data_IF_597164280143
#
_entry.id   IF_597164280143
#
_cell.length_a   1.000
_cell.length_b   1.000
_cell.length_c   1.000
_cell.angle_alpha   90.00
_cell.angle_beta   90.00
_cell.angle_gamma   90.00
#
_symmetry.space_group_name_H-M   'P 1'
#
loop_
_entity.id
_entity.type
_entity.pdbx_description
1 polymer ?
#
# COMPACT_ATOMS: atom_id res chain seq x y z
N UNK A 1 -3.99 17.48 -16.95
CA UNK A 1 -4.66 15.88 -17.64
C UNK A 1 -3.80 14.67 -17.30
N UNK A 2 -2.60 14.50 -17.95
CA UNK A 2 -1.92 13.31 -17.10
C UNK A 2 -2.24 13.41 -15.23
N UNK A 3 -1.39 14.42 -14.47
CA UNK A 3 -1.74 13.72 -13.21
C UNK A 3 -2.87 13.31 -12.84
N UNK A 4 -3.84 14.14 -13.07
CA UNK A 4 -5.46 12.98 -12.47
C UNK A 4 -5.24 11.90 -12.85
N UNK A 5 -5.15 11.38 -14.29
CA UNK A 5 -5.07 10.02 -14.65
C UNK A 5 -4.52 9.01 -13.53
N UNK A 6 -3.10 9.58 -13.55
CA UNK A 6 -2.35 8.94 -12.45
C UNK A 6 -3.22 8.74 -11.28
N UNK A 7 -3.10 9.83 -10.48
CA UNK A 7 -4.33 9.51 -9.30
C UNK A 7 -5.02 8.64 -9.23
N UNK A 8 -5.98 8.86 -10.44
CA UNK A 8 -7.30 7.63 -10.52
C UNK A 8 -6.94 6.54 -10.84
N UNK A 9 -5.43 5.98 -11.19
CA UNK A 9 -5.46 4.97 -11.24
C UNK A 9 -4.87 4.35 -10.10
N UNK A 10 -4.08 4.89 -9.16
CA UNK A 10 -3.77 4.70 -7.64
C UNK A 10 -5.04 4.33 -6.85
N UNK A 11 -5.88 5.59 -6.75
CA UNK A 11 -6.89 5.10 -6.14
C UNK A 11 -7.77 3.76 -6.85
N UNK A 12 -8.13 3.35 -7.61
CA UNK A 12 -9.15 2.44 -8.34
C UNK A 12 -8.08 0.96 -7.93
N UNK A 13 -6.48 0.89 -8.15
CA UNK A 13 -5.59 -0.29 -7.36
C UNK A 13 -5.68 -0.64 -5.83
N UNK A 14 -5.64 1.16 -4.90
CA UNK A 14 -6.16 0.64 -3.69
C UNK A 14 -7.72 0.28 -3.33
N UNK A 15 -8.15 0.72 -4.17
CA UNK A 15 -9.96 0.29 -4.15
C UNK A 15 -10.06 -1.04 -4.76
N UNK A 16 -9.39 -1.61 -5.36
CA UNK A 16 -9.33 -3.27 -5.46
C UNK A 16 -7.97 -3.87 -4.02
N UNK A 17 -7.16 -3.36 -3.99
CA UNK A 17 -6.64 -3.72 -2.64
C UNK A 17 -7.57 -3.87 -1.03
N UNK A 18 -8.61 -3.24 -1.07
CA UNK A 18 -9.19 -2.62 -0.33
C UNK A 18 -10.51 -4.15 -0.18
N UNK A 19 -11.06 -4.10 -1.41
CA UNK A 19 -11.65 -5.13 -2.09
C UNK A 19 -11.49 -6.94 -1.88
N UNK A 20 -9.75 -7.19 -2.31
CA UNK A 20 -8.34 -8.04 -2.08
C UNK A 20 -8.61 -8.52 -0.60
N UNK A 21 -8.39 -7.17 0.12
CA UNK A 21 -7.41 -7.46 1.61
C UNK A 21 -8.92 -7.59 2.64
N UNK A 22 -10.18 -7.67 2.22
CA UNK A 22 -11.29 -7.57 3.04
C UNK A 22 -11.35 -8.65 3.87
N UNK A 23 -11.45 -9.51 3.10
CA UNK A 23 -11.86 -11.63 3.49
C UNK A 23 -10.75 -11.52 4.64
N UNK A 24 -9.48 -11.11 4.26
CA UNK A 24 -8.11 -11.38 4.88
C UNK A 24 -8.69 -10.41 6.28
N UNK A 25 -8.70 -9.27 6.34
CA UNK A 25 -9.13 -8.87 7.50
C UNK A 25 -10.13 -9.23 8.40
N UNK A 26 -11.11 -9.78 7.74
CA UNK A 26 -12.13 -10.35 8.52
C UNK A 26 -11.48 -11.75 9.11
N UNK A 27 -10.50 -12.43 8.78
CA UNK A 27 -10.32 -13.29 9.49
C UNK A 27 -9.35 -13.42 10.59
N UNK A 28 -8.14 -12.41 9.83
CA UNK A 28 -7.44 -11.94 10.86
C UNK A 28 -7.81 -11.21 12.47
N UNK A 29 -9.04 -10.47 12.07
CA UNK A 29 -9.82 -9.08 13.21
C UNK A 29 -10.89 -9.75 13.23
N UNK A 30 -11.08 -10.73 13.02
CA UNK A 30 -12.48 -11.25 13.49
C UNK A 30 -13.34 -10.61 14.47
N UNK A 31 -12.48 -10.78 15.37
CA UNK A 31 -13.09 -9.95 17.12
C UNK A 31 -13.22 -8.59 17.43
N UNK A 32 -12.67 -7.49 15.78
CA UNK A 32 -12.66 -6.19 15.84
C UNK A 32 -13.76 -5.79 15.63
N UNK A 33 -14.82 -4.61 15.53
CA UNK A 33 -15.48 -3.81 15.36
C UNK A 33 -15.55 -4.03 13.73
N UNK A 34 -16.31 -4.39 13.01
CA UNK A 34 -16.72 -4.51 11.55
C UNK A 34 -15.62 -5.46 11.09
N UNK A 35 -14.97 -6.25 11.90
CA UNK A 35 -14.20 -7.49 11.63
C UNK A 35 -13.21 -6.45 10.93
N UNK A 36 -12.94 -5.71 11.63
CA UNK A 36 -11.71 -5.23 10.61
C UNK A 36 -11.46 -4.34 9.44
N UNK A 37 -12.65 -3.76 9.10
CA UNK A 37 -12.56 -3.62 7.35
C UNK A 37 -11.29 -2.00 7.56
N UNK A 38 -11.29 -1.39 8.85
CA UNK A 38 -10.28 -0.10 8.30
C UNK A 38 -8.76 -0.85 8.33
N UNK A 39 -8.65 -1.92 8.20
CA UNK A 39 -7.20 -2.84 7.92
C UNK A 39 -7.39 -3.02 6.65
N UNK A 40 -8.53 -3.08 5.93
CA UNK A 40 -8.60 -3.87 4.26
C UNK A 40 -7.25 -4.13 3.87
N UNK A 41 -6.58 -2.49 3.34
CA UNK A 41 -5.82 -2.58 2.55
C UNK A 41 -4.65 -2.61 3.19
N UNK A 42 -4.02 -2.75 4.37
CA UNK A 42 -2.63 -3.30 4.80
C UNK A 42 -3.04 -4.62 4.42
N UNK A 43 -4.48 -5.69 4.75
CA UNK A 43 -4.26 -7.43 4.88
C UNK A 43 -4.31 -7.59 3.21
N UNK A 44 -4.38 -6.74 2.07
CA UNK A 44 -4.13 -7.05 0.84
C UNK A 44 -2.45 -6.91 0.50
N UNK A 45 -1.79 -5.34 1.03
CA UNK A 45 -0.94 -5.15 0.85
C UNK A 45 0.59 -5.26 1.35
N UNK A 46 0.54 -5.88 2.51
CA UNK A 46 1.43 -6.17 3.20
C UNK A 46 1.66 -7.63 2.70
N UNK A 47 0.89 -8.58 2.68
CA UNK A 47 1.56 -10.06 2.14
C UNK A 47 2.38 -9.85 0.77
N UNK A 48 1.15 -8.95 -0.07
CA UNK A 48 1.55 -8.92 -1.40
C UNK A 48 3.17 -8.24 -1.65
N UNK A 49 3.32 -7.07 -0.45
CA UNK A 49 4.71 -6.96 -0.67
C UNK A 49 6.01 -7.85 0.49
N UNK A 50 5.53 -8.56 0.99
CA UNK A 50 6.35 -9.61 1.51
C UNK A 50 6.65 -10.66 0.48
N UNK A 51 5.69 -11.13 -0.65
CA UNK A 51 6.00 -12.38 -1.58
C UNK A 51 6.55 -11.51 -2.04
N UNK A 52 6.36 -10.61 -2.84
CA UNK A 52 7.38 -9.66 -4.18
C UNK A 52 8.36 -9.63 -3.20
N UNK A 53 9.21 -9.51 -2.16
CA UNK A 53 10.43 -9.23 -1.47
C UNK A 53 10.98 -10.44 -1.40
N UNK A 54 10.31 -11.69 -1.67
CA UNK A 54 10.88 -13.30 -1.18
C UNK A 54 11.44 -13.24 -2.78
N UNK A 55 10.15 -13.72 -3.78
CA UNK A 55 10.07 -14.01 -4.70
C UNK A 55 11.26 -13.09 -5.91
N UNK A 56 11.33 -11.70 -5.37
CA UNK A 56 11.96 -10.85 -5.83
C UNK A 56 13.73 -10.63 -5.93
N UNK A 57 13.62 -11.85 -4.97
CA UNK A 57 15.45 -12.04 -4.15
C UNK A 57 15.94 -12.85 -5.79
N UNK A 58 15.06 -14.08 -6.45
CA UNK A 58 15.32 -14.99 -7.94
C UNK A 58 14.87 -13.92 -8.81
N UNK A 59 13.94 -12.78 -8.75
CA UNK A 59 13.55 -12.41 -10.15
C UNK A 59 12.42 -11.32 -9.59
N UNK A 60 12.77 -9.87 -9.76
CA UNK A 60 12.03 -8.86 -9.66
C UNK A 60 11.69 -7.96 -10.92
N UNK A 61 10.19 -7.68 -10.81
CA UNK A 61 9.66 -6.75 -11.73
C UNK A 61 8.46 -6.86 -12.00
N UNK A 62 7.45 -6.70 -12.82
CA UNK A 62 5.67 -6.92 -13.75
C UNK A 62 5.53 -8.32 -12.84
N UNK A 63 5.67 -8.90 -13.72
CA UNK A 63 5.55 -10.15 -13.59
C UNK A 63 5.74 -11.31 -11.99
N UNK A 64 6.52 -10.83 -11.08
CA UNK A 64 6.79 -11.13 -9.74
C UNK A 64 5.61 -10.31 -8.81
N UNK A 65 5.40 -9.30 -9.13
CA UNK A 65 4.55 -8.28 -8.85
C UNK A 65 3.10 -8.97 -8.60
N UNK A 66 2.50 -8.68 -9.83
CA UNK A 66 1.39 -9.92 -10.67
C UNK A 66 1.07 -11.16 -10.01
N UNK A 67 2.37 -11.97 -9.67
CA UNK A 67 2.28 -13.56 -9.22
C UNK A 67 1.87 -13.36 -7.21
N UNK A 68 2.57 -12.25 -7.52
CA UNK A 68 2.39 -12.54 -5.75
C UNK A 68 1.06 -11.76 -5.34
N UNK A 69 0.25 -11.13 -5.77
CA UNK A 69 -0.82 -10.24 -5.80
C UNK A 69 -2.24 -11.64 -6.01
N UNK A 70 -1.60 -12.04 -7.19
CA UNK A 70 -2.55 -13.43 -7.50
C UNK A 70 -2.77 -14.33 -6.26
N UNK A 71 -1.47 -14.74 -6.00
CA UNK A 71 -1.69 -15.09 -4.48
C UNK A 71 -2.57 -15.02 -3.44
N UNK A 72 -2.30 -14.10 -3.61
CA UNK A 72 -3.37 -13.00 -2.14
C UNK A 72 -4.66 -13.00 -2.41
N UNK A 73 -4.89 -12.86 -4.01
CA UNK A 73 -6.37 -12.79 -4.27
C UNK A 73 -6.82 -13.99 -3.94
N UNK A 74 -5.95 -15.35 -4.63
CA UNK A 74 -6.36 -16.83 -4.32
C UNK A 74 -6.72 -17.22 -2.57
N UNK A 75 -6.14 -16.57 -1.98
CA UNK A 75 -5.82 -16.56 -0.04
C UNK A 75 -7.66 -15.79 0.11
N UNK A 76 -7.59 -14.43 -0.54
CA UNK A 76 -8.86 -13.83 -0.41
C UNK A 76 -10.38 -14.66 -0.74
N UNK A 77 -9.80 -15.42 -2.12
CA UNK A 77 -10.81 -16.23 -2.76
C UNK A 77 -11.07 -17.40 -1.63
N UNK A 78 -10.11 -18.47 -1.23
CA UNK A 78 -10.38 -19.14 -0.45
C UNK A 78 -11.08 -19.16 0.66
N UNK A 79 -10.82 -17.61 1.40
CA UNK A 79 -11.27 -17.31 2.68
C UNK A 79 -12.86 -17.17 2.92
N UNK A 80 -13.27 -16.19 1.50
CA UNK A 80 -14.76 -15.99 0.80
C UNK A 80 -15.49 -17.63 0.59
N UNK A 81 -14.90 -18.31 -0.28
CA UNK A 81 -15.23 -20.22 -0.37
C UNK A 81 -15.36 -20.52 1.28
N UNK A 82 -15.10 -19.98 2.48
CA UNK A 82 -14.53 -20.99 3.86
C UNK A 82 -15.99 -20.08 4.66
N UNK A 83 -16.61 -19.17 3.77
CA UNK A 83 -17.99 -18.54 4.58
C UNK A 83 -17.45 -17.15 5.28
N UNK A 84 -16.05 -16.83 5.18
CA UNK A 84 -15.93 -15.53 5.82
C UNK A 84 -16.69 -14.30 5.45
N UNK A 85 -17.11 -13.61 5.93
CA UNK A 85 -17.81 -12.57 5.67
C UNK A 85 -17.52 -11.39 5.94
N UNK A 86 -16.82 -10.31 4.68
CA UNK A 86 -16.46 -9.10 5.40
C UNK A 86 -17.43 -8.13 5.66
N UNK A 87 -17.24 -7.00 6.55
CA UNK A 87 -18.53 -6.13 6.49
C UNK A 87 -18.04 -5.35 5.35
N UNK A 88 -18.50 -5.29 4.36
CA UNK A 88 -18.76 -4.31 3.21
C UNK A 88 -19.29 -3.63 3.37
N UNK A 89 -20.14 -2.77 3.54
CA UNK A 89 -20.13 -1.27 4.35
C UNK A 89 -18.99 -0.79 5.69
N UNK A 90 -18.85 -1.47 5.91
CA UNK A 90 -17.53 -0.78 6.40
C UNK A 90 -15.79 -0.67 6.19
N UNK A 91 -15.65 -1.88 4.89
CA UNK A 91 -14.64 -1.29 3.77
C UNK A 91 -15.14 -0.24 2.97
N UNK A 92 -16.00 -0.21 2.73
CA UNK A 92 -16.89 0.98 1.72
C UNK A 92 -16.11 2.88 2.53
N UNK A 93 -16.76 2.64 3.94
CA UNK A 93 -16.45 3.78 4.44
C UNK A 93 -15.22 3.84 4.79
N UNK A 94 -14.41 2.96 5.30
CA UNK A 94 -13.15 2.99 5.72
C UNK A 94 -12.00 3.18 4.39
N UNK A 95 -12.39 2.89 2.71
CA UNK A 95 -11.96 3.41 1.80
C UNK A 95 -12.08 4.94 1.68
N UNK A 96 -13.20 5.34 1.68
CA UNK A 96 -13.65 6.86 1.70
C UNK A 96 -12.84 7.65 2.14
N UNK A 97 -12.62 7.23 3.92
CA UNK A 97 -11.67 8.06 4.55
C UNK A 97 -10.48 7.97 3.93
N UNK A 98 -9.63 6.83 3.25
CA UNK A 98 -8.70 6.61 2.76
C UNK A 98 -8.51 7.75 1.52
N UNK A 99 -9.69 7.90 0.85
CA UNK A 99 -9.68 8.35 -0.03
C UNK A 99 -9.75 10.05 0.20
N UNK A 100 -10.45 10.28 1.05
CA UNK A 100 -10.27 11.92 1.84
C UNK A 100 -8.78 12.32 2.33
N UNK A 101 -8.18 11.35 2.93
CA UNK A 101 -7.08 11.37 3.70
C UNK A 101 -5.73 11.55 2.61
N UNK A 102 -5.94 10.74 1.04
CA UNK A 102 -4.97 10.65 0.66
C UNK A 102 -5.25 11.57 -0.54
N UNK A 103 -6.37 12.48 -1.04
CA UNK A 103 -6.58 13.74 -1.82
C UNK A 103 -6.36 14.40 -0.76
N UNK A 104 -6.49 14.87 0.49
CA UNK A 104 -5.98 15.71 1.23
C UNK A 104 -4.81 16.04 1.19
N UNK A 105 -4.14 15.13 1.53
CA UNK A 105 -2.17 15.50 1.58
C UNK A 105 -1.78 15.27 -0.26
N UNK A 106 -1.95 14.73 -1.28
CA UNK A 106 -1.89 14.70 -2.66
C UNK A 106 -2.05 16.34 -3.09
N UNK A 107 -3.52 16.70 -2.80
CA UNK A 107 -3.47 18.67 -3.27
C UNK A 107 -2.43 19.37 -2.18
N UNK A 108 -2.30 19.02 -1.08
CA UNK A 108 -1.22 19.74 -0.76
C UNK A 108 0.11 19.85 -1.05
N UNK A 109 0.35 18.77 -1.12
CA UNK A 109 1.81 18.17 -2.24
C UNK A 109 1.71 18.95 -3.45
N UNK A 110 0.21 18.77 -3.87
CA UNK A 110 0.53 19.57 -5.39
C UNK A 110 0.68 20.84 -5.43
N UNK A 111 0.39 21.42 -4.41
CA UNK A 111 0.68 23.09 -4.00
C UNK A 111 1.49 23.67 -4.66
N UNK A 112 2.68 22.42 -4.06
CA UNK A 112 4.01 22.87 -4.61
C UNK A 112 4.47 21.44 -4.71
N UNK A 113 4.23 21.21 -6.16
CA UNK A 113 4.56 20.42 -7.30
C UNK A 113 6.08 19.96 -7.41
N UNK A 114 7.04 21.00 -7.05
CA UNK A 114 8.70 20.02 -6.99
C UNK A 114 8.85 19.38 -6.17
N UNK A 115 9.02 18.26 -6.82
CA UNK A 115 10.20 17.14 -6.48
C UNK A 115 11.10 17.87 -6.30
N UNK A 116 11.39 19.01 -6.00
CA UNK A 116 12.50 19.71 -5.36
C UNK A 116 13.33 18.68 -4.67
N UNK A 117 14.57 17.40 -4.44
CA UNK A 117 15.03 16.77 -3.99
C UNK A 117 16.07 18.07 -3.16
N UNK A 118 15.17 18.62 -2.58
CA UNK A 118 15.71 19.57 -1.27
C UNK A 118 16.40 18.99 0.19
N UNK A 119 17.17 18.42 0.02
CA UNK A 119 17.35 18.23 1.32
C UNK A 119 18.14 16.26 1.24
N UNK A 120 19.02 15.95 1.74
CA UNK A 120 19.90 14.82 2.03
C UNK A 120 18.88 13.46 1.81
N UNK A 121 17.88 13.21 2.53
CA UNK A 121 17.07 12.19 2.96
C UNK A 121 16.28 11.87 1.59
N UNK A 122 15.75 12.86 0.66
CA UNK A 122 14.79 12.81 -0.38
C UNK A 122 15.55 12.23 -1.45
N UNK A 123 16.57 12.68 -1.81
CA UNK A 123 17.40 12.16 -2.62
C UNK A 123 17.52 10.29 -2.11
N UNK A 124 17.93 9.87 -0.93
CA UNK A 124 18.18 9.15 -0.74
C UNK A 124 16.89 8.10 -1.35
N UNK A 125 15.84 8.11 -0.45
CA UNK A 125 14.22 7.57 -0.79
C UNK A 125 13.73 7.47 -2.18
N UNK A 126 14.48 8.62 -3.21
CA UNK A 126 13.95 8.35 -4.64
C UNK A 126 14.97 7.87 -5.51
N UNK A 127 16.22 8.10 -5.14
CA UNK A 127 17.16 6.76 -5.75
C UNK A 127 16.91 5.48 -5.73
N UNK A 128 16.45 5.23 -4.46
CA UNK A 128 16.13 3.69 -3.88
C UNK A 128 14.87 3.33 -4.60
N UNK A 129 14.13 4.53 -5.17
CA UNK A 129 12.86 3.84 -5.64
C UNK A 129 13.34 3.66 -6.92
N UNK A 130 14.17 4.19 -7.61
CA UNK A 130 14.92 4.46 -9.30
C UNK A 130 15.39 3.16 -9.65
N UNK A 131 16.18 3.05 -8.17
CA UNK A 131 17.20 1.47 -8.59
C UNK A 131 16.23 0.30 -8.63
N UNK A 132 15.20 0.09 -7.33
CA UNK A 132 14.40 -0.79 -7.57
C UNK A 132 13.76 -0.80 -8.51
N UNK A 133 12.89 -0.03 -9.52
CA UNK A 133 12.22 0.09 -10.60
C UNK A 133 13.30 -0.64 -11.83
N UNK A 134 14.68 -0.30 -11.62
CA UNK A 134 16.00 -1.00 -13.00
C UNK A 134 16.19 -2.18 -11.96
N UNK A 135 15.64 -2.57 -11.14
CA UNK A 135 16.51 -4.21 -10.80
C UNK A 135 15.84 -5.03 -11.15
N UNK A 136 16.52 -6.34 -11.43
CA UNK A 136 15.82 -7.57 -11.67
C UNK A 136 16.12 -8.36 -11.24
N UNK A 137 16.56 -8.30 -9.98
CA UNK A 137 16.55 -9.12 -8.42
C UNK A 137 16.68 -8.18 -7.59
N UNK A 138 16.45 -8.83 -6.44
CA UNK A 138 16.82 -7.96 -5.15
C UNK A 138 17.41 -8.69 -4.10
N UNK A 139 18.48 -7.75 -3.41
CA UNK A 139 18.34 -6.53 -3.11
C UNK A 139 18.47 -5.90 -4.46
N UNK A 140 18.84 -4.40 -4.70
CA UNK A 140 18.84 -3.64 -6.14
C UNK A 140 20.15 -3.31 -5.79
N UNK A 141 20.71 -2.95 -6.84
CA UNK A 141 21.90 -2.03 -6.72
C UNK A 141 21.94 -1.20 -6.17
N UNK A 142 22.96 -1.10 -5.35
CA UNK A 142 23.16 0.51 -4.86
C UNK A 142 23.51 1.54 -5.31
N UNK A 143 22.94 2.75 -5.57
CA UNK A 143 22.88 4.15 -6.97
C UNK A 143 24.12 4.99 -6.44
N UNK A 144 25.16 4.41 -5.21
CA UNK A 144 26.21 5.26 -4.84
C UNK A 144 27.30 4.39 -5.15
N UNK A 145 27.05 3.07 -4.82
CA UNK A 145 28.58 2.25 -5.26
C UNK A 145 28.15 1.28 -6.03
N UNK A 146 28.22 1.13 -8.17
CA UNK A 146 28.49 0.81 -8.19
C UNK A 146 28.62 -1.14 -8.34
N UNK A 147 28.15 -2.01 -8.84
CA UNK A 147 28.59 -3.27 -9.05
C UNK A 147 28.20 -4.17 -7.16
N UNK A 148 27.85 -3.04 -6.05
CA UNK A 148 27.16 -3.52 -4.76
C UNK A 148 25.83 -3.60 -4.61
N UNK A 149 25.61 -4.80 -4.22
CA UNK A 149 24.17 -4.90 -3.31
C UNK A 149 23.94 -4.06 -2.34
N UNK A 150 22.76 -3.50 -2.54
CA UNK A 150 21.92 -2.35 -1.66
C UNK A 150 21.72 -2.71 0.16
N UNK A 151 22.77 -2.35 0.66
CA UNK A 151 22.86 -2.67 1.93
C UNK A 151 22.15 -1.84 3.12
N UNK A 152 20.80 -1.31 2.82
CA UNK A 152 19.98 0.06 3.19
C UNK A 152 18.29 -0.55 3.41
N UNK A 153 17.53 -0.61 4.17
CA UNK A 153 16.24 -1.02 4.43
C UNK A 153 15.44 0.09 3.49
N UNK A 154 14.54 -0.92 2.38
CA UNK A 154 14.45 -0.39 1.46
C UNK A 154 12.37 -0.95 1.39
N UNK A 155 12.09 -1.47 2.41
CA UNK A 155 10.64 -2.16 2.25
C UNK A 155 9.55 -0.90 1.71
N UNK A 156 9.09 0.60 2.26
CA UNK A 156 8.57 0.96 2.00
C UNK A 156 8.70 1.57 0.68
N UNK A 157 9.97 1.68 -0.21
CA UNK A 157 10.68 2.29 -1.42
C UNK A 157 10.10 0.94 -2.06
N UNK A 158 10.42 -0.23 -1.70
CA UNK A 158 9.63 -1.30 -2.35
C UNK A 158 8.11 -1.50 -3.02
N UNK A 159 7.77 -1.30 -1.77
CA UNK A 159 6.10 -1.10 -2.03
C UNK A 159 5.56 0.27 -2.73
N UNK A 160 6.28 1.15 -2.64
CA UNK A 160 6.25 2.42 -3.39
C UNK A 160 6.33 1.97 -5.28
N UNK A 161 8.05 1.21 -5.35
CA UNK A 161 7.91 0.65 -7.09
C UNK A 161 7.11 -0.15 -6.80
N UNK A 162 6.15 -1.63 -5.97
CA UNK A 162 5.43 -2.48 -6.84
C UNK A 162 4.39 -1.40 -6.73
N UNK A 163 3.84 -0.18 -6.49
CA UNK A 163 2.51 0.11 -6.67
C UNK A 163 2.95 1.09 -8.68
N UNK A 164 4.15 1.46 -8.39
CA UNK A 164 4.20 2.00 -9.74
C UNK A 164 4.37 1.05 -10.53
N UNK A 165 4.56 -0.13 -10.59
CA UNK A 165 4.73 -1.22 -11.43
C UNK A 165 3.15 -1.67 -11.72
N UNK A 166 2.59 -1.79 -10.96
CA UNK A 166 0.91 -2.25 -11.12
C UNK A 166 0.21 -1.32 -11.94
N UNK A 167 0.72 0.18 -11.61
CA UNK A 167 -0.17 1.34 -12.17
C UNK A 167 0.54 1.86 -13.70
N UNK A 168 1.63 1.14 -13.71
CA UNK A 168 2.45 1.69 -14.90
C UNK A 168 2.64 3.13 -14.69
N UNK A 169 3.41 3.55 -13.64
CA UNK A 169 3.47 5.11 -13.36
C UNK A 169 5.00 5.37 -13.43
N UNK A 170 5.70 6.39 -13.69
CA UNK A 170 6.49 6.82 -13.90
C UNK A 170 7.78 6.94 -11.97
N UNK A 171 8.71 6.81 -11.60
CA UNK A 171 9.37 6.68 -10.81
C UNK A 171 8.66 8.08 -9.69
N UNK A 172 8.85 9.42 -10.83
CA UNK A 172 8.38 10.80 -9.65
C UNK A 172 7.24 10.69 -9.12
N UNK A 173 6.10 10.12 -10.28
CA UNK A 173 4.89 10.43 -9.78
C UNK A 173 4.09 9.67 -8.53
N UNK A 174 4.49 8.15 -9.11
CA UNK A 174 5.12 7.05 -7.67
C UNK A 174 5.51 7.30 -6.29
N UNK A 175 6.57 7.97 -6.40
CA UNK A 175 7.36 8.63 -5.26
C UNK A 175 6.51 9.47 -4.24
N UNK A 176 6.08 10.73 -5.38
CA UNK A 176 5.32 11.53 -4.84
C UNK A 176 3.60 10.92 -4.58
N UNK A 177 3.35 10.14 -5.08
CA UNK A 177 1.76 9.63 -4.24
C UNK A 177 2.26 8.20 -3.18
N UNK A 178 3.51 7.66 -3.06
CA UNK A 178 3.31 6.47 -1.68
C UNK A 178 3.84 7.65 -0.85
N UNK A 179 3.82 8.72 -0.58
CA UNK A 179 3.63 9.72 0.89
C UNK A 179 2.06 9.49 1.61
N UNK A 180 0.97 10.31 0.15
CA UNK A 180 -0.27 10.43 0.71
C UNK A 180 -0.67 8.87 1.04
N UNK A 181 -0.26 7.91 0.39
CA UNK A 181 -0.92 6.62 -0.03
C UNK A 181 -0.83 6.09 1.71
N UNK A 182 0.78 6.05 2.37
CA UNK A 182 0.94 5.92 3.75
C UNK A 182 -0.13 6.42 4.84
N UNK A 183 0.05 8.32 4.42
CA UNK A 183 -0.56 8.88 5.35
C UNK A 183 -2.02 8.52 5.54
N UNK A 184 -2.83 8.25 4.35
CA UNK A 184 -4.17 8.12 4.17
C UNK A 184 -4.30 6.82 5.03
N UNK A 185 -3.46 5.46 4.85
CA UNK A 185 -3.58 4.39 5.53
C UNK A 185 -3.74 4.32 6.98
N UNK A 186 -2.52 5.37 7.74
CA UNK A 186 -2.83 5.86 8.92
C UNK A 186 -3.73 6.39 9.48
N UNK A 187 -4.40 7.55 9.02
CA UNK A 187 -5.74 7.66 9.21
C UNK A 187 -6.95 6.98 8.96
N UNK A 188 -7.11 6.30 7.91
CA UNK A 188 -7.83 5.25 8.44
C UNK A 188 -7.63 3.79 9.52
N UNK A 189 -6.28 3.58 9.74
CA UNK A 189 -6.17 2.94 10.86
C UNK A 189 -6.36 3.64 12.35
N UNK A 190 -6.07 5.08 12.24
CA UNK A 190 -6.50 5.30 13.65
C UNK A 190 -7.67 5.85 13.57
N UNK A 191 -8.68 5.98 12.51
CA UNK A 191 -10.11 5.74 12.66
C UNK A 191 -10.89 4.53 13.11
N UNK A 192 -10.54 3.26 12.30
CA UNK A 192 -10.25 2.10 13.11
C UNK A 192 -10.54 1.71 14.53
N UNK A 193 -9.02 2.10 14.84
CA UNK A 193 -8.73 2.22 16.31
C UNK A 193 -9.65 3.05 17.24
N UNK A 194 -10.05 4.31 17.24
CA UNK A 194 -10.80 4.45 17.75
C UNK A 194 -12.29 4.15 17.82
N UNK A 195 -12.97 3.32 16.63
CA UNK A 195 -14.08 3.06 16.48
C UNK A 195 -13.96 1.43 17.39
N UNK A 196 -12.80 1.39 17.79
CA UNK A 196 -13.00 -0.06 18.34
C UNK A 196 -12.63 0.06 20.01
N UNK A 197 -11.89 1.06 20.54
CA UNK A 197 -11.93 1.65 21.98
C UNK A 197 -13.16 2.28 22.08
N UNK A 198 -13.77 2.86 21.38
CA UNK A 198 -15.68 3.55 21.51
C UNK A 198 -16.61 2.28 21.73
N UNK A 199 -16.22 1.39 20.59
CA UNK A 199 -17.33 0.38 21.09
C UNK A 199 -17.23 -0.66 22.27
N UNK A 200 -15.81 -0.78 22.94
CA UNK A 200 -15.22 -1.39 24.06
C UNK A 200 -16.18 -0.97 24.87
N UNK A 201 -15.32 0.71 25.46
CA UNK A 201 -16.29 1.33 26.11
C UNK A 201 -17.65 1.52 26.32
N UNK A 202 -18.15 1.05 25.27
CA UNK A 202 -19.88 1.28 25.48
C UNK A 202 -21.13 -0.49 26.03
N UNK A 203 -19.85 -1.22 25.58
CA UNK A 203 -19.85 -2.38 26.01
C UNK A 203 -19.61 -3.18 27.41
N UNK A 204 -18.93 -2.06 28.19
CA UNK A 204 -18.36 -1.81 29.44
C UNK A 204 -19.66 -1.35 30.86
N UNK A 205 -19.96 -0.40 29.84
CA UNK A 205 -21.40 0.03 30.79
C UNK A 205 -22.88 -0.47 30.57
N UNK A 206 -22.73 -1.62 29.97
CA UNK A 206 -23.92 -2.34 29.95
C UNK A 206 -23.96 -3.76 30.95
#
# INVERSE_FOLDING_TARGET
>A
MFEVFVVTKWLLVFAALAVIGAPLAAVVFRQFPRRGAAFAIPAALLPTVLLVFWLGQATFGPLTVFASLAVVVGASGLALYRGVEPDWRGVAGSYVVFVLGFLFLTAFRAYNAGITPVGGEQFLHFGLVKSLLRAGSLPPEDFWFAGEPLRYYYGTQLQVAMMALLTDTPARYAFNLGIPAFYAMLVVAAYGLVGTVTSLRDRSYR
#
